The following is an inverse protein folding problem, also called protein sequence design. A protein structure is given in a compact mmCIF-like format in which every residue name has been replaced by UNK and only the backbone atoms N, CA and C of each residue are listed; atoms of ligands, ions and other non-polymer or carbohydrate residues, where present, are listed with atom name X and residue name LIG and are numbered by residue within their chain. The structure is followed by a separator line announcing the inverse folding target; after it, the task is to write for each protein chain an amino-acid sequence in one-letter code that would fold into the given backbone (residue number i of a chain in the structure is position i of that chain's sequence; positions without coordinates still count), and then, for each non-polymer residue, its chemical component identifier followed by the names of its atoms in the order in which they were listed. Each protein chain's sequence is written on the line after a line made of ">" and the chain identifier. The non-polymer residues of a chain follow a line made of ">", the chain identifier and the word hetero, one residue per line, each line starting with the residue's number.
data_IF_971472171986
#
_entry.id   IF_971472171986
#
_cell.length_a   1.000
_cell.length_b   1.000
_cell.length_c   1.000
_cell.angle_alpha   90.00
_cell.angle_beta   90.00
_cell.angle_gamma   90.00
#
_symmetry.space_group_name_H-M   'P 1'
#
loop_
_entity.id
_entity.type
_entity.pdbx_description
1 polymer ?
#
# COMPACT_ATOMS: atom_id res chain seq x y z
N UNK A 1 21.07 7.62 -2.65
CA UNK A 1 19.84 7.69 -1.44
C UNK A 1 19.07 8.88 -1.50
N UNK A 2 18.96 10.21 -2.40
CA UNK A 2 18.20 10.96 -2.01
C UNK A 2 17.09 10.63 -3.27
N UNK A 3 17.57 10.01 -4.51
CA UNK A 3 16.77 10.01 -4.90
C UNK A 3 15.45 8.91 -4.97
N UNK A 4 15.99 7.76 -4.11
CA UNK A 4 15.06 6.75 -3.36
C UNK A 4 14.08 7.01 -2.78
N UNK A 5 14.15 8.22 -1.61
CA UNK A 5 13.63 9.02 -1.17
C UNK A 5 12.96 9.87 -1.74
N UNK A 6 13.08 10.33 -2.64
CA UNK A 6 12.07 11.43 -3.26
C UNK A 6 11.06 10.54 -4.19
N UNK A 7 11.61 8.99 -4.45
CA UNK A 7 10.54 8.55 -5.63
C UNK A 7 9.67 7.79 -4.39
N UNK A 8 10.24 7.42 -3.43
CA UNK A 8 9.29 6.89 -2.45
C UNK A 8 8.50 8.21 -1.94
N UNK A 9 8.71 9.65 -1.89
CA UNK A 9 7.71 10.39 -1.54
C UNK A 9 6.78 11.08 -2.47
N UNK A 10 6.96 10.70 -3.65
CA UNK A 10 6.10 11.00 -4.89
C UNK A 10 5.05 9.83 -4.88
N UNK A 11 5.56 8.34 -4.74
CA UNK A 11 4.97 7.39 -4.48
C UNK A 11 3.85 7.40 -3.51
N UNK A 12 4.09 7.71 -2.34
CA UNK A 12 3.36 8.32 -0.93
C UNK A 12 2.19 9.22 -1.40
N UNK A 13 2.54 10.47 -2.38
CA UNK A 13 1.23 11.32 -2.80
C UNK A 13 0.61 10.92 -3.31
N UNK A 14 0.87 10.02 -4.27
CA UNK A 14 -0.01 9.70 -5.52
C UNK A 14 -0.75 8.85 -4.88
N UNK A 15 -0.35 7.30 -3.94
CA UNK A 15 -1.32 7.11 -3.22
C UNK A 15 -2.26 7.38 -2.53
N UNK A 16 -1.93 9.04 -1.76
CA UNK A 16 -2.72 9.81 -0.78
C UNK A 16 -3.80 10.19 -1.67
N UNK A 17 -3.50 10.95 -2.96
CA UNK A 17 -4.29 11.15 -3.87
C UNK A 17 -5.34 10.54 -4.35
N UNK A 18 -5.65 9.37 -4.74
CA UNK A 18 -6.48 7.74 -5.09
C UNK A 18 -6.47 7.43 -3.84
N UNK A 19 -8.45 7.81 -3.38
CA UNK A 19 -9.25 7.17 -2.60
C UNK A 19 -8.98 5.59 -2.72
N UNK A 20 -9.22 5.09 -3.70
CA UNK A 20 -9.22 3.64 -3.70
C UNK A 20 -7.99 3.35 -3.37
N UNK A 21 -7.01 3.67 -3.86
CA UNK A 21 -5.48 3.20 -3.80
C UNK A 21 -5.15 3.17 -2.29
N UNK A 22 -5.35 4.38 -2.33
CA UNK A 22 -5.37 4.78 -0.63
C UNK A 22 -6.08 3.67 0.58
N UNK A 23 -7.29 3.52 0.30
CA UNK A 23 -7.77 3.06 1.56
C UNK A 23 -7.59 1.26 1.02
N UNK A 24 -6.82 0.80 -0.21
CA UNK A 24 -6.37 -0.51 -0.03
C UNK A 24 -4.96 -0.68 0.45
N UNK A 25 -4.26 0.51 0.53
CA UNK A 25 -2.98 0.51 1.57
C UNK A 25 -3.04 0.49 2.76
N UNK A 26 -4.18 1.35 2.90
CA UNK A 26 -4.36 1.83 4.27
C UNK A 26 -4.72 0.33 5.27
N UNK A 27 -5.64 -0.32 4.38
CA UNK A 27 -6.53 -1.96 4.67
C UNK A 27 -4.80 -2.70 4.37
N UNK A 28 -4.09 -2.95 3.62
CA UNK A 28 -2.68 -3.50 3.48
C UNK A 28 -1.67 -3.86 4.96
N UNK A 29 -1.73 -2.21 5.27
CA UNK A 29 -1.02 -1.64 6.49
C UNK A 29 -1.57 -1.95 7.69
N UNK A 30 -2.80 -1.99 7.81
CA UNK A 30 -3.43 -2.91 9.19
C UNK A 30 -3.48 -4.25 9.00
N UNK A 31 -4.11 -4.48 8.15
CA UNK A 31 -3.78 -6.46 8.30
C UNK A 31 -2.24 -6.91 8.25
N UNK A 32 -1.53 -6.29 7.86
CA UNK A 32 0.34 -6.84 7.94
C UNK A 32 0.36 -6.69 9.65
N UNK A 33 -0.46 -5.29 10.33
CA UNK A 33 0.00 -5.05 11.57
C UNK A 33 -0.45 -6.18 12.66
N UNK A 34 -1.85 -6.70 12.02
CA UNK A 34 -2.69 -8.09 12.41
C UNK A 34 -1.88 -9.46 12.34
N UNK A 35 -1.05 -9.55 11.47
CA UNK A 35 -0.51 -11.02 10.93
C UNK A 35 -1.98 -11.55 10.10
N UNK A 36 -2.70 -10.45 9.22
CA UNK A 36 -3.87 -11.08 8.20
C UNK A 36 -3.59 -10.62 7.37
N UNK A 37 -2.27 -10.35 6.80
CA UNK A 37 -2.04 -9.97 5.25
C UNK A 37 -2.15 -10.67 4.60
N UNK A 38 -1.21 -12.00 4.52
CA UNK A 38 -1.00 -12.98 4.05
C UNK A 38 -2.94 -13.80 3.34
N UNK A 39 -3.68 -14.00 4.20
CA UNK A 39 -5.09 -14.65 3.68
C UNK A 39 -5.67 -13.76 2.81
N UNK A 40 -5.92 -12.34 2.94
CA UNK A 40 -6.00 -11.44 2.16
C UNK A 40 -5.51 -11.29 0.85
N UNK A 41 -4.18 -11.55 0.70
CA UNK A 41 -3.73 -11.63 -0.55
C UNK A 41 -3.79 -12.83 -1.06
N UNK A 42 -4.25 -14.07 -0.67
CA UNK A 42 -4.43 -15.23 -1.21
C UNK A 42 -5.86 -14.84 -1.91
N UNK A 43 -6.79 -14.22 -1.08
CA UNK A 43 -8.45 -13.67 -1.47
C UNK A 43 -7.88 -13.08 -2.92
N UNK A 44 -7.20 -11.97 -2.75
CA UNK A 44 -6.66 -11.50 -3.77
C UNK A 44 -6.51 -11.77 -5.40
N UNK A 45 -5.56 -12.58 -5.00
CA UNK A 45 -4.79 -13.67 -6.32
C UNK A 45 -6.28 -14.23 -7.03
N UNK A 46 -7.36 -14.62 -6.39
CA UNK A 46 -8.40 -15.78 -6.57
C UNK A 46 -9.45 -14.31 -7.42
N UNK A 47 -9.27 -13.11 -7.22
CA UNK A 47 -9.83 -12.21 -7.96
C UNK A 47 -9.75 -12.10 -9.43
N UNK A 48 -10.64 -12.06 -9.66
CA UNK A 48 -10.71 -12.60 -11.76
C UNK A 48 -10.78 -11.18 -12.11
N UNK A 49 -11.24 -9.99 -11.38
CA UNK A 49 -11.47 -8.56 -11.78
C UNK A 49 -9.84 -7.92 -11.69
N UNK A 50 -9.01 -7.93 -10.90
CA UNK A 50 -8.03 -8.02 -11.30
C UNK A 50 -6.78 -8.52 -12.13
N UNK A 51 -6.06 -8.08 -12.84
CA UNK A 51 -5.29 -8.58 -13.36
C UNK A 51 -3.81 -8.76 -13.19
N UNK A 52 -2.86 -10.05 -13.77
CA UNK A 52 -1.79 -10.13 -13.15
C UNK A 52 -0.55 -9.33 -12.63
N UNK A 53 -0.64 -8.72 -13.24
CA UNK A 53 0.50 -7.32 -12.82
C UNK A 53 -0.11 -6.75 -11.91
N UNK A 54 -0.99 -6.06 -11.30
CA UNK A 54 -1.63 -5.79 -10.44
C UNK A 54 -1.60 -6.52 -8.76
N UNK A 55 -1.94 -8.03 -9.56
CA UNK A 55 -1.41 -9.02 -8.28
C UNK A 55 -0.04 -9.09 -7.74
N UNK A 56 0.94 -9.30 -9.05
CA UNK A 56 2.36 -9.04 -8.69
C UNK A 56 2.43 -8.15 -7.99
N UNK A 57 2.56 -6.72 -8.16
CA UNK A 57 2.50 -5.65 -7.81
C UNK A 57 2.40 -5.58 -5.81
N UNK A 58 1.21 -5.56 -5.88
CA UNK A 58 0.20 -6.22 -4.47
C UNK A 58 0.93 -6.94 -3.69
N UNK A 59 1.51 -8.06 -4.26
CA UNK A 59 2.46 -9.10 -3.41
C UNK A 59 3.79 -8.62 -3.27
N UNK A 60 4.16 -8.00 -4.04
CA UNK A 60 5.69 -7.51 -4.13
C UNK A 60 5.58 -6.58 -2.73
N UNK A 61 4.40 -5.50 -2.64
CA UNK A 61 4.46 -4.43 -1.46
C UNK A 61 4.04 -4.94 -0.37
N UNK A 62 2.93 -6.46 -0.44
CA UNK A 62 3.36 -6.98 1.11
C UNK A 62 4.39 -7.03 1.63
N UNK A 63 5.33 -7.75 1.07
CA UNK A 63 6.31 -8.24 1.02
C UNK A 63 7.68 -7.06 1.80
N UNK A 64 7.44 -5.68 2.16
CA UNK A 64 7.44 -4.59 2.48
C UNK A 64 6.46 -4.12 3.60
N UNK A 65 6.57 -4.63 4.61
CA UNK A 65 5.81 -3.77 5.98
C UNK A 65 6.32 -2.18 6.17
N UNK A 66 7.51 -1.94 5.72
CA UNK A 66 8.12 -0.71 5.63
C UNK A 66 7.56 0.18 5.42
N UNK A 67 7.25 -0.09 3.98
CA UNK A 67 6.34 0.69 3.19
C UNK A 67 4.94 0.88 3.82
N UNK A 68 4.26 -0.52 3.74
CA UNK A 68 3.47 -0.29 4.64
C UNK A 68 2.68 1.02 5.84
N UNK A 69 3.78 0.85 6.41
CA UNK A 69 3.94 1.62 7.59
C UNK A 69 3.93 2.84 7.41
N UNK A 70 4.87 3.27 6.27
CA UNK A 70 5.54 4.70 5.75
C UNK A 70 4.09 4.82 4.95
N UNK A 71 3.48 4.32 3.79
CA UNK A 71 1.88 4.89 4.01
C UNK A 71 0.92 5.24 4.77
N UNK A 72 0.42 4.28 5.65
CA UNK A 72 0.31 4.76 6.82
C UNK A 72 0.50 6.18 7.64
N UNK A 73 1.49 6.23 8.03
CA UNK A 73 2.07 7.29 8.72
C UNK A 73 2.15 8.92 8.03
N UNK A 74 2.13 8.60 6.42
CA UNK A 74 1.95 9.44 5.46
C UNK A 74 0.68 9.95 5.56
N UNK A 75 -0.01 9.36 5.36
CA UNK A 75 -1.89 9.80 5.10
C UNK A 75 -1.76 10.07 5.97
N UNK A 76 -1.60 9.41 7.52
CA UNK A 76 -1.96 10.43 8.51
C UNK A 76 -1.73 11.80 9.11
N UNK A 77 -0.38 12.04 8.72
CA UNK A 77 0.03 13.08 8.84
C UNK A 77 -0.36 14.15 7.54
N UNK A 78 -0.48 13.97 6.57
CA UNK A 78 -1.26 14.48 5.29
C UNK A 78 -2.48 14.79 5.36
N UNK A 79 -3.23 14.13 6.01
CA UNK A 79 -4.90 14.09 6.62
C UNK A 79 -5.09 15.58 7.04
N UNK A 80 -4.14 16.32 8.01
CA UNK A 80 -4.70 17.68 8.22
C UNK A 80 -4.19 18.77 7.60
N UNK A 81 -4.07 18.35 6.00
CA UNK A 81 -3.49 19.65 5.27
C UNK A 81 -4.05 19.72 3.71
N UNK A 82 -4.90 18.69 3.82
CA UNK A 82 -5.91 18.62 2.32
C UNK A 82 -7.68 18.65 2.96
#
# INVERSE_FOLDING_TARGET
>A
MLRTWLQDLESLEAISQDDTTRDLFLRMAWLSQEDRLQPFLFELQHDDDLDDSTKGMLTEIAEDPAFLLAVEDYVQKTQIFH
#
